data_IF_808439373124
#
_entry.id   IF_808439373124
#
_cell.length_a   1.000
_cell.length_b   1.000
_cell.length_c   1.000
_cell.angle_alpha   90.00
_cell.angle_beta   90.00
_cell.angle_gamma   90.00
#
_symmetry.space_group_name_H-M   'P 1'
#
loop_
_entity.id
_entity.type
_entity.pdbx_description
1 polymer ?
#
# COMPACT_ATOMS: atom_id res chain seq x y z
N UNK A 1 10.03 5.51 2.40
CA UNK A 1 10.87 5.35 3.64
C UNK A 1 10.10 5.09 4.33
N UNK A 2 9.78 4.22 5.30
CA UNK A 2 8.68 4.12 6.56
C UNK A 2 9.61 4.95 7.16
N UNK A 3 8.14 5.54 8.58
CA UNK A 3 9.00 6.23 9.80
C UNK A 3 9.40 5.04 10.90
N UNK A 4 10.49 5.45 11.69
CA UNK A 4 10.79 4.42 12.84
C UNK A 4 9.17 4.40 13.97
N UNK A 5 9.21 3.73 14.61
CA UNK A 5 8.00 3.38 15.64
C UNK A 5 8.38 4.02 17.03
N UNK A 6 9.03 4.72 17.11
CA UNK A 6 9.56 6.26 18.07
C UNK A 6 8.93 7.15 17.46
N UNK A 7 8.98 7.47 15.87
CA UNK A 7 8.61 8.49 15.26
C UNK A 7 6.98 8.56 15.05
N UNK A 8 6.61 7.50 14.70
CA UNK A 8 4.87 7.15 15.04
C UNK A 8 4.15 7.33 16.12
N UNK A 9 4.67 7.01 17.17
CA UNK A 9 4.07 7.30 18.66
C UNK A 9 3.82 8.82 18.46
N UNK A 10 5.54 9.08 18.60
CA UNK A 10 5.68 10.71 18.92
C UNK A 10 4.38 11.40 18.31
N UNK A 11 4.38 11.14 17.10
CA UNK A 11 3.47 11.57 15.97
C UNK A 11 2.04 11.85 16.59
N UNK A 12 1.48 10.67 16.93
CA UNK A 12 0.32 10.25 17.05
C UNK A 12 0.16 10.79 19.01
N UNK A 13 0.72 11.38 19.51
CA UNK A 13 0.89 12.20 20.61
C UNK A 13 1.36 13.63 20.61
N UNK A 14 1.52 14.22 19.34
CA UNK A 14 1.80 15.84 19.41
C UNK A 14 0.90 17.01 19.13
N UNK A 15 -0.95 16.43 19.29
CA UNK A 15 -1.13 17.24 19.33
C UNK A 15 -3.17 16.88 20.01
N UNK A 16 -3.21 17.67 21.07
CA UNK A 16 -4.62 16.89 21.09
C UNK A 16 -5.90 16.98 20.26
N UNK A 17 -5.76 17.83 19.30
CA UNK A 17 -6.57 18.04 17.90
C UNK A 17 -6.80 17.03 16.95
N UNK A 18 -5.26 16.50 17.32
CA UNK A 18 -5.47 15.41 16.04
C UNK A 18 -4.57 14.00 16.83
N UNK A 19 -5.03 13.60 17.59
CA UNK A 19 -4.55 12.55 18.46
C UNK A 19 -5.76 11.06 18.00
N UNK A 20 -6.67 11.55 17.45
CA UNK A 20 -7.64 10.66 17.20
C UNK A 20 -7.29 10.04 15.70
N UNK A 21 -7.18 11.17 14.92
CA UNK A 21 -6.09 10.63 13.32
C UNK A 21 -5.24 9.78 13.38
N UNK A 22 -4.25 9.66 14.37
CA UNK A 22 -3.28 9.31 14.55
C UNK A 22 -2.33 9.38 13.44
N UNK A 23 -2.13 10.63 13.57
CA UNK A 23 -1.22 11.16 12.10
C UNK A 23 0.05 10.11 11.85
N UNK A 24 0.45 9.68 12.74
CA UNK A 24 1.99 8.83 13.03
C UNK A 24 1.51 7.49 11.91
N UNK A 25 0.12 6.91 12.67
CA UNK A 25 0.18 5.32 11.75
C UNK A 25 -0.32 5.90 10.52
N UNK A 26 -0.76 6.75 9.72
CA UNK A 26 -1.06 7.47 8.88
C UNK A 26 -0.23 7.30 7.88
N UNK A 27 0.79 7.93 8.39
CA UNK A 27 1.86 8.54 7.70
C UNK A 27 2.78 6.94 7.72
N UNK A 28 3.12 6.31 8.33
CA UNK A 28 3.63 4.88 8.70
C UNK A 28 2.71 3.71 7.70
N UNK A 29 1.31 4.30 7.27
CA UNK A 29 0.92 3.48 6.32
C UNK A 29 1.00 3.46 4.92
N UNK A 30 1.25 4.70 4.76
CA UNK A 30 1.32 5.22 3.29
C UNK A 30 2.82 4.50 3.09
N UNK A 31 3.80 4.90 4.27
CA UNK A 31 5.47 4.52 4.16
C UNK A 31 4.95 2.76 3.53
N UNK A 32 4.32 2.09 3.63
CA UNK A 32 4.23 0.67 3.65
C UNK A 32 3.62 0.14 2.91
N UNK A 33 2.67 1.37 2.00
CA UNK A 33 1.74 0.65 0.54
C UNK A 33 3.16 0.23 -0.73
N UNK A 34 3.35 -0.75 -0.58
CA UNK A 34 4.63 -1.42 -1.55
C UNK A 34 4.36 -3.01 -2.24
N UNK A 35 3.60 -2.63 -3.36
CA UNK A 35 2.92 -3.84 -4.41
C UNK A 35 4.40 -5.20 -4.43
N UNK A 36 4.48 -6.35 -4.30
CA UNK A 36 4.84 -7.17 -4.51
C UNK A 36 5.42 -7.04 -6.28
N UNK A 37 6.40 -7.47 -6.32
CA UNK A 37 7.17 -7.55 -7.66
C UNK A 37 6.14 -8.46 -8.65
N UNK A 38 5.78 -7.83 -10.01
CA UNK A 38 5.00 -8.64 -11.11
C UNK A 38 6.04 -8.94 -11.97
N UNK A 39 6.18 -10.20 -12.47
CA UNK A 39 6.98 -10.88 -13.73
C UNK A 39 7.08 -10.23 -15.01
N UNK A 40 7.79 -10.00 -16.09
CA UNK A 40 7.32 -9.78 -16.98
C UNK A 40 5.82 -10.58 -17.57
N UNK A 41 5.11 -10.05 -18.44
CA UNK A 41 3.96 -10.34 -18.94
C UNK A 41 4.75 -11.52 -20.53
N UNK A 42 4.18 -12.60 -20.30
CA UNK A 42 4.67 -13.47 -21.32
C UNK A 42 3.64 -14.00 -22.12
N UNK A 43 2.36 -13.44 -22.28
CA UNK A 43 1.29 -13.49 -22.78
C UNK A 43 1.44 -13.66 -24.60
N UNK A 44 0.59 -14.61 -25.28
CA UNK A 44 0.53 -14.06 -27.12
C UNK A 44 -0.80 -14.22 -26.99
N UNK A 45 -2.02 -13.90 -25.96
CA UNK A 45 -3.02 -14.09 -26.86
C UNK A 45 -3.72 -13.01 -25.21
N UNK A 46 -5.51 -12.96 -25.53
CA UNK A 46 -5.70 -12.08 -24.82
C UNK A 46 -6.33 -12.85 -23.41
N UNK A 47 -6.68 -14.10 -23.62
CA UNK A 47 -6.54 -14.86 -22.61
C UNK A 47 -5.24 -14.74 -21.42
N UNK A 48 -4.28 -15.40 -22.12
CA UNK A 48 -3.13 -14.84 -20.98
C UNK A 48 -2.77 -13.45 -20.36
N UNK A 49 -3.02 -12.15 -21.61
CA UNK A 49 -3.54 -10.70 -20.96
C UNK A 49 -3.72 -10.53 -19.85
N UNK A 50 -5.13 -10.82 -19.97
CA UNK A 50 -6.29 -10.91 -19.21
C UNK A 50 -5.73 -11.20 -17.59
N UNK A 51 -5.49 -12.54 -17.77
CA UNK A 51 -4.68 -13.28 -16.20
C UNK A 51 -3.84 -12.28 -15.35
N UNK A 52 -2.91 -12.14 -16.73
CA UNK A 52 -1.43 -11.25 -16.05
C UNK A 52 -1.61 -10.03 -15.74
N UNK A 53 -2.41 -9.19 -15.67
CA UNK A 53 -3.36 -8.07 -15.67
C UNK A 53 -3.81 -8.31 -14.24
N UNK A 54 -5.09 -9.24 -14.24
CA UNK A 54 -5.40 -9.23 -13.02
C UNK A 54 -4.96 -9.44 -11.92
N UNK A 55 -3.83 -10.64 -12.08
CA UNK A 55 -2.56 -11.07 -11.44
C UNK A 55 -2.14 -9.27 -10.73
N UNK A 56 -1.73 -8.73 -11.72
CA UNK A 56 -0.97 -7.33 -11.02
C UNK A 56 -2.09 -6.87 -10.25
N UNK A 57 -3.68 -6.62 -10.69
CA UNK A 57 -4.68 -6.23 -9.68
C UNK A 57 -4.38 -6.23 -8.71
N UNK A 58 -5.03 -7.46 -8.21
CA UNK A 58 -4.66 -8.14 -6.96
C UNK A 58 -3.30 -8.03 -6.23
N UNK A 59 -2.39 -7.85 -6.46
CA UNK A 59 -1.07 -7.48 -5.85
C UNK A 59 -1.32 -5.63 -5.52
N UNK A 60 -1.98 -5.51 -6.26
CA UNK A 60 -2.22 -3.20 -6.45
C UNK A 60 -3.17 -3.55 -5.12
N UNK A 61 -3.79 -3.87 -5.10
CA UNK A 61 -5.35 -3.91 -4.20
C UNK A 61 -4.38 -4.65 -2.98
N UNK A 62 -3.99 -5.70 -2.50
CA UNK A 62 -3.75 -6.08 -1.82
C UNK A 62 -2.37 -5.02 -0.86
N UNK A 63 -1.75 -4.20 -1.54
CA UNK A 63 -0.32 -3.46 -1.50
C UNK A 63 -1.05 -2.00 -0.65
N UNK A 64 -3.31 -2.09 -1.00
CA UNK A 64 -3.54 -1.25 -0.91
C UNK A 64 -3.61 -0.01 -1.22
N UNK A 65 -2.63 0.18 -2.79
CA UNK A 65 -2.88 1.01 -3.72
C UNK A 65 -3.74 1.37 -5.14
N UNK A 66 -4.94 0.50 -4.71
CA UNK A 66 -6.14 0.69 -5.66
C UNK A 66 -7.00 -0.06 -4.74
N UNK A 67 -8.25 0.49 -4.75
CA UNK A 67 -9.94 0.31 -3.92
C UNK A 67 -9.70 -1.42 -4.27
N UNK A 68 -10.36 -2.29 -3.22
CA UNK A 68 -10.63 -3.34 -3.71
C UNK A 68 -11.86 -3.35 -4.29
N UNK A 69 -12.45 -2.97 -4.08
CA UNK A 69 -14.29 -2.88 -4.96
C UNK A 69 -14.07 -2.34 -6.32
#
# INVERSE_FOLDING_TARGET
MAISDAQRDKLNGMSPTCRDVKLGTEIQNIGKRVAVTQANSAAVDVTGLVEDFNALLAKLKAAGLMASS
#
